data_IF_126076313503
#
_entry.id   IF_126076313503
#
_cell.length_a   1.000
_cell.length_b   1.000
_cell.length_c   1.000
_cell.angle_alpha   90.00
_cell.angle_beta   90.00
_cell.angle_gamma   90.00
#
_symmetry.space_group_name_H-M   'P 1'
#
loop_
_entity.id
_entity.type
_entity.pdbx_description
1 polymer ?
#
# COMPACT_ATOMS: atom_id res chain seq x y z
N UNK A 1 11.96 -16.40 -28.09
CA UNK A 1 11.42 -17.61 -27.57
C UNK A 1 13.05 -18.42 -26.82
N UNK A 2 13.21 -18.36 -25.63
CA UNK A 2 14.35 -18.75 -24.74
C UNK A 2 14.30 -20.41 -25.04
N UNK A 3 14.76 -21.44 -24.91
CA UNK A 3 14.85 -23.13 -24.42
C UNK A 3 13.96 -22.81 -23.76
N UNK A 4 13.29 -23.53 -23.09
CA UNK A 4 12.57 -24.23 -22.29
C UNK A 4 13.34 -25.37 -21.04
N UNK A 5 14.10 -25.87 -21.50
CA UNK A 5 15.60 -26.43 -20.28
C UNK A 5 16.16 -24.84 -19.78
N UNK A 6 16.49 -24.01 -20.61
CA UNK A 6 17.15 -22.90 -19.74
C UNK A 6 15.90 -22.46 -19.46
N UNK A 7 14.71 -21.44 -19.43
CA UNK A 7 13.92 -21.24 -18.39
C UNK A 7 13.70 -21.98 -17.03
N UNK A 8 13.71 -23.30 -17.12
CA UNK A 8 13.64 -24.09 -15.90
C UNK A 8 14.42 -23.91 -15.01
N UNK A 9 15.67 -23.62 -15.56
CA UNK A 9 17.01 -23.59 -14.82
C UNK A 9 17.03 -21.71 -13.95
N UNK A 10 15.78 -20.86 -14.22
CA UNK A 10 15.42 -19.78 -13.82
C UNK A 10 14.91 -20.00 -12.48
N UNK A 11 14.30 -21.07 -12.33
CA UNK A 11 13.11 -21.03 -11.47
C UNK A 11 13.77 -22.05 -10.33
N UNK A 12 14.70 -22.77 -10.58
CA UNK A 12 14.60 -23.95 -9.54
C UNK A 12 15.25 -23.04 -8.06
N UNK A 13 15.60 -22.25 -8.09
CA UNK A 13 16.20 -21.40 -6.41
C UNK A 13 14.89 -20.74 -5.75
N UNK A 14 13.81 -20.66 -6.73
CA UNK A 14 12.68 -20.14 -5.97
C UNK A 14 11.54 -21.91 -6.17
N UNK A 15 11.47 -22.12 -4.89
CA UNK A 15 10.26 -23.64 -4.90
C UNK A 15 9.10 -22.76 -5.14
N UNK A 16 8.13 -21.67 -5.28
CA UNK A 16 7.44 -21.19 -5.43
C UNK A 16 7.19 -21.10 -7.13
N UNK A 17 8.09 -20.75 -7.80
CA UNK A 17 8.00 -20.58 -9.10
C UNK A 17 8.12 -21.44 -9.95
N UNK A 18 9.05 -22.66 -9.10
CA UNK A 18 9.56 -24.08 -9.64
C UNK A 18 8.35 -24.86 -9.90
N UNK A 19 7.01 -25.01 -8.78
CA UNK A 19 5.75 -25.37 -8.85
C UNK A 19 5.26 -25.07 -9.80
N UNK A 20 5.57 -23.53 -9.81
CA UNK A 20 3.97 -23.20 -10.87
C UNK A 20 4.76 -23.58 -12.74
N UNK A 21 5.85 -23.02 -12.34
CA UNK A 21 6.15 -23.59 -14.19
C UNK A 21 6.47 -25.57 -14.26
N UNK A 22 6.67 -26.39 -12.92
CA UNK A 22 6.29 -27.71 -13.55
C UNK A 22 4.49 -27.78 -13.57
N UNK A 23 3.88 -27.18 -13.11
CA UNK A 23 2.53 -27.87 -13.00
C UNK A 23 1.73 -27.02 -14.02
N UNK A 24 2.18 -26.07 -14.79
CA UNK A 24 1.92 -25.04 -16.07
C UNK A 24 2.54 -24.76 -17.16
N UNK A 25 4.10 -25.14 -17.14
CA UNK A 25 4.85 -24.84 -18.16
C UNK A 25 5.06 -23.03 -18.35
N UNK A 26 5.34 -22.75 -19.63
CA UNK A 26 5.34 -21.58 -20.12
C UNK A 26 5.09 -21.49 -21.40
N UNK A 27 4.22 -21.08 -21.57
CA UNK A 27 3.53 -21.52 -22.95
C UNK A 27 2.87 -20.26 -23.17
N UNK A 28 2.37 -19.44 -22.73
CA UNK A 28 1.18 -18.60 -22.68
C UNK A 28 1.69 -16.85 -21.94
N UNK A 29 1.06 -15.62 -22.81
CA UNK A 29 1.14 -14.33 -21.29
C UNK A 29 0.67 -14.64 -20.15
N UNK A 30 0.05 -15.18 -19.76
CA UNK A 30 -0.18 -15.33 -18.45
C UNK A 30 0.50 -16.33 -17.31
N UNK A 31 0.79 -17.91 -18.02
CA UNK A 31 2.02 -18.04 -17.22
C UNK A 31 3.52 -18.05 -17.07
N UNK A 32 3.60 -17.01 -17.90
CA UNK A 32 4.80 -16.63 -18.11
C UNK A 32 4.43 -15.36 -17.06
N UNK A 33 3.69 -14.61 -17.16
CA UNK A 33 3.65 -13.75 -16.36
C UNK A 33 3.77 -13.54 -14.83
N UNK A 34 3.05 -14.69 -14.05
CA UNK A 34 2.67 -15.27 -13.27
C UNK A 34 3.91 -15.97 -12.65
N UNK A 35 4.64 -16.37 -13.05
CA UNK A 35 5.92 -17.15 -12.62
C UNK A 35 6.76 -16.07 -12.41
N UNK A 36 6.95 -14.88 -13.33
CA UNK A 36 7.32 -13.85 -13.30
C UNK A 36 7.22 -13.03 -11.66
N UNK A 37 5.85 -12.81 -11.65
CA UNK A 37 5.36 -11.98 -10.23
C UNK A 37 6.02 -12.73 -9.15
N UNK A 38 6.15 -13.63 -9.05
CA UNK A 38 6.07 -14.58 -7.90
C UNK A 38 8.06 -14.48 -7.79
N UNK A 39 8.87 -15.09 -8.91
CA UNK A 39 10.33 -14.19 -8.50
C UNK A 39 10.48 -12.98 -8.41
N UNK A 40 9.70 -12.36 -8.83
CA UNK A 40 10.20 -10.60 -8.15
C UNK A 40 9.71 -10.10 -6.90
N UNK A 41 8.05 -10.78 -6.65
CA UNK A 41 8.14 -10.57 -4.88
C UNK A 41 9.07 -11.49 -4.28
N UNK A 42 9.90 -12.62 -4.58
CA UNK A 42 10.84 -13.14 -3.99
C UNK A 42 12.62 -12.63 -4.27
N UNK A 43 12.29 -11.64 -4.97
CA UNK A 43 13.39 -10.30 -5.09
C UNK A 43 14.36 -11.86 -5.85
N UNK A 44 14.06 -12.44 -7.03
CA UNK A 44 14.83 -13.34 -7.90
C UNK A 44 14.57 -12.32 -9.39
N UNK A 45 15.47 -11.16 -9.80
CA UNK A 45 14.81 -9.69 -10.19
C UNK A 45 14.97 -9.91 -12.05
N UNK A 46 16.86 -10.80 -12.15
CA UNK A 46 16.96 -11.18 -13.45
C UNK A 46 16.49 -12.47 -13.84
N UNK A 47 15.61 -13.88 -13.23
CA UNK A 47 14.88 -14.29 -13.51
C UNK A 47 13.67 -13.74 -14.04
N UNK A 48 13.15 -13.19 -12.84
CA UNK A 48 11.68 -12.05 -13.43
C UNK A 48 11.24 -11.91 -14.49
N UNK A 49 12.69 -11.05 -14.30
CA UNK A 49 12.43 -9.92 -15.81
C UNK A 49 12.65 -11.01 -17.16
N UNK A 50 13.49 -12.12 -17.46
CA UNK A 50 13.69 -12.86 -18.56
C UNK A 50 11.87 -13.62 -18.42
N UNK A 51 11.41 -14.14 -17.75
CA UNK A 51 9.63 -14.40 -17.65
C UNK A 51 9.01 -13.35 -18.59
N UNK A 52 8.99 -12.09 -18.03
CA UNK A 52 8.43 -10.82 -18.68
C UNK A 52 8.88 -10.75 -20.14
N UNK A 53 10.13 -11.06 -20.41
CA UNK A 53 10.45 -11.19 -21.68
C UNK A 53 9.99 -11.88 -22.50
N UNK A 54 9.61 -13.39 -21.63
CA UNK A 54 8.98 -14.75 -22.89
C UNK A 54 7.32 -13.79 -22.66
N UNK A 55 6.41 -13.18 -22.09
CA UNK A 55 5.26 -12.98 -22.06
C UNK A 55 5.37 -11.93 -23.01
N UNK A 56 6.58 -11.23 -22.87
CA UNK A 56 6.34 -10.03 -24.05
C UNK A 56 6.26 -10.59 -25.83
N UNK A 57 7.22 -11.68 -25.87
CA UNK A 57 7.44 -12.48 -27.02
C UNK A 57 5.96 -13.64 -27.22
N UNK A 58 5.03 -13.98 -26.25
CA UNK A 58 3.49 -14.52 -26.56
C UNK A 58 2.61 -13.02 -26.71
N UNK A 59 3.07 -11.96 -26.88
CA UNK A 59 2.34 -10.90 -27.40
C UNK A 59 1.99 -10.29 -28.72
N UNK A 60 3.31 -10.97 -29.24
CA UNK A 60 3.41 -10.86 -30.52
C UNK A 60 2.37 -11.68 -31.21
N UNK A 61 1.61 -12.59 -30.71
CA UNK A 61 0.69 -13.87 -31.48
C UNK A 61 -0.75 -13.93 -30.60
N UNK A 62 -0.93 -12.59 -29.36
CA UNK A 62 -2.24 -12.25 -28.74
C UNK A 62 -1.52 -10.47 -28.32
N UNK A 63 -2.29 -9.81 -29.54
CA UNK A 63 -1.64 -8.20 -28.89
C UNK A 63 -3.21 -7.96 -28.14
N UNK A 64 -4.09 -8.10 -27.76
CA UNK A 64 -5.13 -7.79 -26.94
C UNK A 64 -5.16 -8.23 -25.89
N UNK A 65 -4.56 -9.65 -25.37
CA UNK A 65 -4.74 -10.16 -24.29
C UNK A 65 -3.96 -9.52 -23.13
N UNK A 66 -4.25 -9.55 -22.19
CA UNK A 66 -3.73 -8.82 -20.38
C UNK A 66 -2.64 -9.80 -19.84
N UNK A 67 -1.83 -9.37 -19.47
CA UNK A 67 -1.08 -8.42 -19.21
C UNK A 67 -0.96 -7.37 -20.40
N UNK A 68 -1.17 -6.06 -20.88
CA UNK A 68 -0.81 -4.98 -21.60
C UNK A 68 0.99 -5.15 -22.28
N UNK A 69 1.29 -5.15 -23.46
CA UNK A 69 2.93 -5.10 -23.66
C UNK A 69 3.52 -3.83 -23.01
N UNK A 70 3.07 -2.98 -22.62
CA UNK A 70 3.76 -1.86 -21.84
C UNK A 70 3.83 -1.74 -20.85
N UNK A 71 3.01 -2.88 -19.86
CA UNK A 71 2.65 -3.34 -18.29
C UNK A 71 4.38 -4.40 -18.45
N UNK A 72 4.13 -5.00 -19.31
CA UNK A 72 4.91 -6.21 -19.09
C UNK A 72 6.24 -5.72 -19.31
N UNK A 73 6.71 -4.75 -20.13
CA UNK A 73 8.66 -3.87 -20.25
C UNK A 73 8.31 -3.00 -19.13
N UNK A 74 7.36 -2.46 -18.13
CA UNK A 74 7.61 -1.45 -17.22
C UNK A 74 8.09 -2.75 -16.50
N UNK A 75 7.25 -3.68 -16.02
CA UNK A 75 7.76 -4.82 -14.99
C UNK A 75 9.35 -5.34 -15.20
N UNK A 76 9.55 -5.81 -16.32
CA UNK A 76 10.41 -5.78 -16.76
C UNK A 76 11.79 -4.98 -16.47
N UNK A 77 11.86 -3.99 -16.70
CA UNK A 77 12.32 -3.01 -16.61
C UNK A 77 13.06 -2.52 -15.28
N UNK A 78 12.12 -2.43 -14.08
CA UNK A 78 12.02 -2.27 -12.70
C UNK A 78 12.62 -3.72 -12.28
N UNK A 79 12.35 -4.68 -12.78
CA UNK A 79 13.17 -6.11 -12.07
C UNK A 79 14.73 -5.49 -12.79
N UNK A 80 15.09 -5.33 -13.75
CA UNK A 80 16.58 -4.97 -13.76
C UNK A 80 16.98 -3.91 -13.16
N UNK A 81 16.12 -2.54 -13.18
CA UNK A 81 16.74 -1.98 -12.21
C UNK A 81 17.37 -2.52 -10.89
N UNK A 82 16.40 -3.05 -9.88
CA UNK A 82 16.00 -3.44 -8.82
C UNK A 82 17.80 -4.31 -8.45
N UNK A 83 17.85 -5.38 -9.92
CA UNK A 83 18.62 -6.40 -9.73
C UNK A 83 19.82 -5.50 -10.03
N UNK A 84 20.28 -4.62 -10.29
CA UNK A 84 21.36 -3.44 -10.61
C UNK A 84 21.75 -4.20 -11.74
N UNK A 85 20.88 -4.27 -12.91
CA UNK A 85 21.48 -4.75 -14.30
C UNK A 85 21.58 -3.53 -15.08
N UNK A 86 21.75 -3.32 -16.53
CA UNK A 86 21.59 -2.57 -17.51
C UNK A 86 20.19 -2.44 -18.68
N UNK A 87 19.99 -1.25 -18.82
CA UNK A 87 18.67 -1.16 -19.55
C UNK A 87 18.70 -1.38 -21.04
N UNK A 88 18.15 -2.27 -21.58
CA UNK A 88 18.55 -2.20 -23.35
C UNK A 88 18.22 -0.79 -23.45
N UNK A 89 18.54 -0.56 -24.66
CA UNK A 89 17.67 0.80 -24.91
C UNK A 89 16.34 1.07 -26.51
N UNK A 90 16.77 -0.36 -26.75
CA UNK A 90 15.90 -1.17 -27.16
C UNK A 90 14.50 -0.97 -26.34
N UNK A 91 14.53 -1.81 -25.20
CA UNK A 91 13.44 -1.78 -24.61
C UNK A 91 12.51 -0.47 -23.86
N UNK A 92 13.51 0.39 -23.92
CA UNK A 92 13.27 1.92 -23.43
C UNK A 92 12.63 2.50 -24.10
N UNK A 93 13.23 2.70 -25.67
CA UNK A 93 12.69 3.43 -26.70
C UNK A 93 11.53 2.67 -27.26
N UNK A 94 10.89 1.33 -27.18
CA UNK A 94 9.81 0.86 -27.04
C UNK A 94 8.75 1.10 -26.54
N UNK A 95 9.17 0.91 -24.75
CA UNK A 95 8.51 1.70 -23.89
C UNK A 95 8.26 3.23 -23.79
N UNK A 96 8.84 3.91 -24.40
CA UNK A 96 8.21 5.38 -24.87
C UNK A 96 7.78 5.53 -26.10
N UNK A 97 7.69 4.67 -26.71
CA UNK A 97 6.39 4.47 -28.26
C UNK A 97 5.46 4.10 -27.70
N UNK A 98 4.71 3.19 -26.33
CA UNK A 98 3.78 2.58 -26.21
C UNK A 98 3.46 3.50 -24.89
N UNK A 99 3.89 4.15 -24.36
CA UNK A 99 3.52 4.91 -23.21
C UNK A 99 4.70 5.90 -22.09
N UNK A 100 5.03 6.94 -22.98
CA UNK A 100 5.17 8.28 -22.38
C UNK A 100 5.76 8.51 -21.03
N UNK A 101 4.44 8.35 -19.96
CA UNK A 101 4.53 8.12 -18.38
C UNK A 101 4.63 7.17 -17.86
N UNK A 102 5.00 5.67 -18.16
CA UNK A 102 5.81 4.74 -17.52
C UNK A 102 7.22 4.68 -18.48
N UNK A 103 7.63 5.63 -19.26
CA UNK A 103 9.00 5.36 -19.67
C UNK A 103 9.47 6.30 -18.66
N UNK A 104 8.74 7.64 -18.40
CA UNK A 104 9.42 8.46 -17.86
C UNK A 104 9.62 8.00 -16.22
N UNK A 105 8.92 7.20 -15.52
CA UNK A 105 8.89 6.59 -14.31
C UNK A 105 10.14 5.49 -14.67
N UNK A 106 10.09 4.76 -15.53
CA UNK A 106 11.18 4.03 -15.34
C UNK A 106 12.60 4.44 -15.35
N UNK A 107 12.92 5.45 -15.99
CA UNK A 107 13.98 5.99 -16.54
C UNK A 107 14.63 6.84 -15.29
N UNK A 108 13.46 7.43 -14.86
CA UNK A 108 13.53 8.33 -13.68
C UNK A 108 14.13 7.58 -12.39
N UNK A 109 13.47 6.28 -12.52
CA UNK A 109 14.00 5.88 -11.39
C UNK A 109 15.12 4.95 -11.27
N UNK A 110 15.55 5.02 -12.86
CA UNK A 110 17.13 4.53 -12.81
C UNK A 110 18.12 5.62 -12.17
N UNK A 111 17.87 6.92 -12.74
CA UNK A 111 18.35 8.00 -12.41
C UNK A 111 18.55 8.34 -11.69
N UNK A 112 17.63 8.44 -10.77
CA UNK A 112 17.11 9.04 -9.20
C UNK A 112 18.33 7.21 -8.19
N UNK A 113 18.46 6.70 -8.75
CA UNK A 113 19.25 5.43 -8.21
C UNK A 113 20.63 5.19 -8.63
N UNK A 114 21.36 6.26 -9.47
CA UNK A 114 22.44 6.65 -9.70
C UNK A 114 23.15 7.88 -9.43
N UNK A 115 21.76 8.68 -8.88
CA UNK A 115 22.00 10.25 -7.83
C UNK A 115 22.16 10.69 -8.72
N UNK A 116 21.79 10.88 -10.14
CA UNK A 116 21.53 11.80 -10.90
C UNK A 116 20.36 13.17 -11.01
N UNK A 117 18.91 12.75 -10.39
CA UNK A 117 17.94 13.21 -10.04
C UNK A 117 17.57 13.71 -8.27
N UNK A 118 17.92 14.81 -7.78
CA UNK A 118 17.25 14.82 -6.67
C UNK A 118 15.46 14.55 -5.80
N UNK A 119 15.60 14.03 -4.78
CA UNK A 119 14.13 13.99 -4.56
C UNK A 119 13.04 14.26 -5.21
N UNK A 120 13.18 15.57 -5.46
CA UNK A 120 11.82 17.17 -6.07
C UNK A 120 11.98 16.13 -7.63
N UNK A 121 12.94 16.27 -7.87
CA UNK A 121 13.19 16.50 -9.28
C UNK A 121 12.73 15.28 -9.90
N UNK A 122 12.95 13.69 -8.82
CA UNK A 122 12.70 12.63 -9.53
C UNK A 122 11.25 12.37 -9.36
N UNK A 123 10.11 12.71 -7.90
CA UNK A 123 8.96 12.79 -7.79
C UNK A 123 8.47 13.57 -8.58
N UNK A 124 8.88 14.87 -9.24
CA UNK A 124 8.14 15.74 -10.38
C UNK A 124 7.94 14.92 -11.66
N UNK A 125 9.09 14.46 -12.05
CA UNK A 125 9.03 13.95 -13.64
C UNK A 125 8.46 12.47 -13.84
N UNK A 126 8.56 11.81 -11.87
CA UNK A 126 7.72 10.47 -12.11
C UNK A 126 6.14 10.89 -12.60
N UNK A 127 6.04 12.36 -12.00
CA UNK A 127 4.18 12.59 -11.98
C UNK A 127 3.60 12.03 -11.50
N UNK A 128 1.96 11.83 -12.02
CA UNK A 128 1.07 11.01 -12.05
C UNK A 128 0.76 9.63 -12.55
N UNK A 129 2.11 9.60 -12.67
CA UNK A 129 2.34 7.72 -13.75
C UNK A 129 1.49 6.76 -12.44
N UNK A 130 1.79 6.75 -11.97
CA UNK A 130 0.72 5.93 -10.59
C UNK A 130 -0.74 5.69 -10.80
N UNK A 131 -1.24 6.54 -11.49
CA UNK A 131 -2.83 6.70 -12.05
C UNK A 131 -2.39 5.73 -13.20
N UNK A 132 -2.21 4.89 -13.80
CA UNK A 132 -1.95 3.86 -14.76
C UNK A 132 -2.46 2.94 -13.93
N UNK A 133 -2.25 2.64 -12.76
CA UNK A 133 -2.38 1.50 -11.97
C UNK A 133 -3.45 1.46 -10.89
N UNK A 134 -3.66 0.42 -10.20
CA UNK A 134 -4.54 -0.25 -9.10
C UNK A 134 -3.80 0.42 -7.74
N UNK A 135 -4.14 1.15 -7.29
CA UNK A 135 -3.79 1.98 -5.43
C UNK A 135 -3.08 1.18 -5.10
N UNK A 136 -1.29 1.00 -4.92
CA UNK A 136 -0.96 0.05 -3.80
C UNK A 136 -0.14 -0.94 -4.28
N UNK A 137 0.30 -0.47 -5.80
CA UNK A 137 1.18 -1.01 -7.00
C UNK A 137 2.34 -0.56 -6.23
N UNK A 138 3.41 -1.40 -7.05
CA UNK A 138 4.82 -0.88 -6.68
C UNK A 138 5.09 0.93 -6.73
N UNK A 139 4.79 1.09 -7.79
CA UNK A 139 4.72 2.72 -8.29
C UNK A 139 4.47 3.52 -6.89
N UNK A 140 3.41 3.18 -6.40
CA UNK A 140 2.78 4.26 -5.16
C UNK A 140 3.81 4.18 -3.99
N UNK A 141 4.23 2.54 -3.72
CA UNK A 141 5.69 2.69 -2.29
C UNK A 141 6.78 3.20 -2.80
N UNK A 142 7.63 3.33 -4.12
CA UNK A 142 8.41 4.34 -4.79
C UNK A 142 8.21 5.57 -4.66
N UNK A 143 7.12 6.13 -5.03
CA UNK A 143 6.42 7.68 -4.62
C UNK A 143 6.96 7.90 -3.49
N UNK A 144 6.25 6.82 -2.23
CA UNK A 144 6.08 7.27 -0.62
C UNK A 144 7.58 7.01 -0.39
N UNK A 145 8.40 6.13 -0.36
CA UNK A 145 9.74 6.42 -0.34
C UNK A 145 10.47 7.63 -0.65
N UNK A 146 10.58 8.23 -1.65
CA UNK A 146 10.62 9.54 -2.11
C UNK A 146 10.08 10.70 -1.42
N UNK A 147 9.17 10.83 -1.26
CA UNK A 147 8.36 11.81 -0.41
C UNK A 147 8.82 11.49 1.39
N UNK A 148 9.04 10.44 1.65
CA UNK A 148 9.61 9.80 3.30
C UNK A 148 10.52 10.42 3.22
N UNK A 149 11.66 9.79 2.33
CA UNK A 149 13.08 11.02 2.38
C UNK A 149 12.88 12.61 2.06
N UNK A 150 12.07 12.45 1.40
CA UNK A 150 11.95 14.10 1.57
C UNK A 150 11.83 14.96 2.22
N UNK A 151 11.10 14.41 3.00
CA UNK A 151 11.02 15.11 5.02
C UNK A 151 11.85 14.89 6.02
N UNK A 152 12.54 13.45 5.52
CA UNK A 152 13.59 13.44 6.63
C UNK A 152 15.04 14.33 6.13
N UNK A 153 14.56 14.81 4.78
CA UNK A 153 15.87 15.75 4.20
C UNK A 153 15.88 16.41 4.28
N UNK A 154 14.29 17.48 4.81
CA UNK A 154 13.70 18.60 4.49
C UNK A 154 13.76 18.78 3.29
N UNK A 155 13.55 19.02 2.11
CA UNK A 155 12.96 19.04 0.69
C UNK A 155 11.50 19.01 0.81
N UNK A 156 10.80 18.57 1.61
CA UNK A 156 9.31 18.85 1.91
C UNK A 156 9.39 19.65 3.41
N UNK A 157 8.05 20.57 3.34
CA UNK A 157 8.55 21.03 4.33
C UNK A 157 7.42 20.22 5.79
N UNK A 158 8.16 19.73 6.93
CA UNK A 158 7.52 19.41 8.12
C UNK A 158 6.61 20.47 8.75
N UNK A 159 5.46 20.01 8.51
CA UNK A 159 4.09 21.26 8.74
C UNK A 159 3.67 20.46 10.67
N UNK A 160 4.03 21.47 11.37
CA UNK A 160 3.40 20.87 12.78
C UNK A 160 2.11 21.87 12.72
N UNK A 161 1.16 21.23 12.98
CA UNK A 161 0.19 22.33 13.74
C UNK A 161 -0.30 22.27 15.37
N UNK A 162 -1.26 23.43 15.24
CA UNK A 162 -1.77 23.46 16.59
C UNK A 162 -3.02 22.61 17.03
N UNK A 163 -3.49 22.67 16.30
CA UNK A 163 -4.62 21.55 16.43
C UNK A 163 -4.52 20.26 16.60
N UNK A 164 -4.98 19.71 17.59
CA UNK A 164 -4.74 18.26 18.02
C UNK A 164 -5.14 17.10 17.51
N UNK A 165 -4.40 16.26 17.54
CA UNK A 165 -5.02 14.83 16.93
C UNK A 165 -5.86 14.49 18.37
N UNK A 166 -7.05 14.23 18.12
CA UNK A 166 -7.87 13.75 20.02
C UNK A 166 -7.24 12.72 20.39
N UNK A 167 -7.88 12.47 21.65
CA UNK A 167 -6.79 11.60 22.18
C UNK A 167 -8.33 10.08 22.43
N UNK A 168 -8.44 9.91 21.30
CA UNK A 168 -9.71 8.69 21.11
C UNK A 168 -8.75 7.42 20.32
N UNK A 169 -9.26 6.35 20.50
CA UNK A 169 -8.96 5.24 20.45
C UNK A 169 -9.91 4.40 19.62
N UNK A 170 -10.17 4.15 18.54
CA UNK A 170 -11.29 3.32 17.76
C UNK A 170 -10.71 1.71 17.54
N UNK A 171 -11.37 0.97 17.73
CA UNK A 171 -11.31 -0.49 17.22
C UNK A 171 -12.02 -1.15 16.89
N UNK A 172 -12.28 -2.32 15.57
CA UNK A 172 -13.11 -3.08 14.75
C UNK A 172 -13.47 -4.31 15.40
N UNK A 173 -14.22 -5.53 15.87
CA UNK A 173 -14.68 -6.61 15.50
C UNK A 173 -15.54 -7.17 14.65
N UNK A 174 -15.59 -7.67 14.11
CA UNK A 174 -17.49 -8.31 13.94
C UNK A 174 -17.95 -8.66 14.67
N UNK A 175 -18.06 -10.02 14.74
CA UNK A 175 -18.51 -10.85 15.47
C UNK A 175 -17.71 -11.89 16.19
N UNK A 176 -17.95 -12.97 17.13
CA UNK A 176 -17.42 -14.00 17.43
C UNK A 176 -16.01 -13.65 18.29
N UNK A 177 -16.15 -12.77 19.11
CA UNK A 177 -14.36 -12.11 19.40
C UNK A 177 -13.45 -12.73 20.33
N UNK A 178 -12.41 -13.36 19.96
CA UNK A 178 -11.39 -14.47 20.27
C UNK A 178 -11.40 -13.77 21.66
N UNK A 179 -11.04 -14.68 22.93
CA UNK A 179 -10.45 -14.55 24.11
C UNK A 179 -9.19 -13.72 24.17
N UNK A 180 -8.17 -13.74 23.68
CA UNK A 180 -7.23 -13.00 23.34
C UNK A 180 -7.45 -11.47 23.14
N UNK A 181 -8.42 -11.50 21.87
CA UNK A 181 -8.52 -10.29 21.16
C UNK A 181 -9.23 -9.25 22.58
N UNK A 182 -10.54 -9.96 23.04
CA UNK A 182 -11.06 -9.52 24.05
C UNK A 182 -10.49 -9.11 25.36
N UNK A 183 -9.23 -9.87 25.84
CA UNK A 183 -8.49 -9.55 26.62
C UNK A 183 -7.09 -7.92 26.23
N UNK A 184 -6.89 -8.02 24.88
CA UNK A 184 -5.98 -6.59 24.67
C UNK A 184 -7.34 -6.24 24.34
N UNK A 185 -8.53 -6.14 24.36
CA UNK A 185 -9.45 -4.50 24.41
C UNK A 185 -9.54 -4.02 25.68
N UNK A 186 -9.86 -4.50 26.47
CA UNK A 186 -10.06 -4.74 28.21
C UNK A 186 -8.63 -3.93 28.37
N UNK A 187 -7.49 -4.18 28.01
CA UNK A 187 -5.99 -3.91 28.40
C UNK A 187 -6.23 -2.43 28.10
N UNK A 188 -6.62 -1.89 27.13
CA UNK A 188 -6.79 -1.14 26.50
C UNK A 188 -7.42 0.12 27.11
N UNK A 189 -8.39 -0.34 27.49
CA UNK A 189 -9.57 0.17 28.35
C UNK A 189 -9.48 0.32 29.60
N UNK A 190 -8.70 -0.38 30.02
CA UNK A 190 -8.20 0.17 31.27
C UNK A 190 -7.08 0.61 31.90
N UNK A 191 -6.02 0.66 30.89
CA UNK A 191 -4.80 1.45 30.82
C UNK A 191 -4.41 2.72 30.23
N UNK A 192 -5.69 2.99 29.29
CA UNK A 192 -5.35 4.32 28.53
C UNK A 192 -6.36 5.30 28.94
N UNK A 193 -6.07 5.43 30.61
CA UNK A 193 -7.61 6.34 31.05
C UNK A 193 -7.28 7.86 30.36
N UNK A 194 -6.08 8.91 29.59
CA UNK A 194 -6.61 9.51 29.08
C UNK A 194 -7.32 9.75 27.69
N UNK A 195 -7.66 8.43 27.25
CA UNK A 195 -8.11 8.08 25.51
C UNK A 195 -9.64 7.83 26.18
N UNK A 196 -10.28 8.41 25.15
CA UNK A 196 -11.92 7.53 24.96
C UNK A 196 -11.81 6.14 24.13
N UNK A 197 -11.75 5.30 24.40
CA UNK A 197 -12.22 4.10 23.66
C UNK A 197 -13.09 3.41 23.38
N UNK A 198 -13.35 3.16 22.28
CA UNK A 198 -14.93 2.95 21.20
C UNK A 198 -14.10 1.69 20.76
N UNK A 199 -15.21 0.39 21.03
CA UNK A 199 -14.76 -0.45 19.92
C UNK A 199 -16.34 -0.71 18.78
N UNK A 200 -15.87 -0.99 17.84
CA UNK A 200 -16.74 -1.17 16.77
C UNK A 200 -17.10 -2.55 16.72
N UNK A 201 -18.51 -3.31 16.77
CA UNK A 201 -18.95 -4.41 16.10
C UNK A 201 -19.56 -3.99 14.65
N UNK A 202 -20.12 -5.32 14.38
CA UNK A 202 -20.90 -5.02 12.76
C UNK A 202 -21.96 -4.14 12.86
N UNK A 203 -22.95 -4.45 13.94
CA UNK A 203 -24.11 -3.86 13.92
C UNK A 203 -24.20 -2.32 14.04
N UNK A 204 -23.05 -1.80 15.36
CA UNK A 204 -22.80 -0.85 15.52
C UNK A 204 -22.06 0.32 14.21
N UNK A 205 -20.92 -0.28 13.48
CA UNK A 205 -20.41 0.24 12.11
C UNK A 205 -22.06 0.56 10.89
N UNK A 206 -22.71 -0.38 10.72
CA UNK A 206 -23.49 0.03 10.02
C UNK A 206 -24.10 0.75 10.34
N UNK A 207 -24.81 1.04 11.29
CA UNK A 207 -25.49 1.87 11.80
C UNK A 207 -24.72 3.06 12.01
N UNK A 208 -23.59 3.26 11.96
CA UNK A 208 -22.90 4.84 12.61
C UNK A 208 -22.22 4.77 10.93
N UNK A 209 -22.18 3.80 9.82
CA UNK A 209 -22.14 4.08 8.61
C UNK A 209 -23.35 4.55 7.86
N UNK A 210 -24.01 4.24 8.00
CA UNK A 210 -25.26 4.56 7.42
C UNK A 210 -25.96 6.69 8.11
N UNK A 211 -25.87 6.28 9.37
CA UNK A 211 -25.74 7.79 10.24
C UNK A 211 -25.19 9.03 9.41
N UNK A 212 -23.83 8.76 9.40
CA UNK A 212 -22.96 9.61 9.51
C UNK A 212 -22.64 9.98 7.69
N UNK A 213 -22.62 8.69 7.03
CA UNK A 213 -22.13 9.01 5.02
C UNK A 213 -23.06 8.40 4.45
N UNK A 214 -24.88 7.98 4.79
CA UNK A 214 -25.54 7.38 4.03
C UNK A 214 -25.41 5.96 3.71
N UNK A 215 -26.64 5.61 2.84
CA UNK A 215 -26.55 4.60 1.99
C UNK A 215 -25.28 3.98 0.96
N UNK A 216 -24.64 4.56 0.85
CA UNK A 216 -24.02 4.27 -0.26
C UNK A 216 -22.83 3.50 0.77
N UNK A 217 -21.99 4.36 2.09
CA UNK A 217 -21.28 4.06 3.04
C UNK A 217 -21.43 2.37 3.61
N UNK A 218 -22.68 2.38 3.89
CA UNK A 218 -23.45 1.25 4.58
C UNK A 218 -23.07 0.26 3.46
N UNK A 219 -23.46 0.29 2.28
CA UNK A 219 -23.35 -0.84 1.49
C UNK A 219 -22.19 -0.88 0.96
N UNK A 220 -21.03 -0.48 0.96
CA UNK A 220 -19.70 -0.85 0.55
C UNK A 220 -18.89 -1.80 2.12
N UNK A 221 -19.61 -1.36 3.53
CA UNK A 221 -19.24 -2.14 3.91
C UNK A 221 -20.09 -3.81 4.21
N UNK A 222 -21.53 -3.82 3.74
CA UNK A 222 -21.81 -4.85 4.61
C UNK A 222 -21.65 -5.50 2.86
N UNK A 223 -21.18 -4.85 1.97
CA UNK A 223 -20.54 -6.27 0.54
C UNK A 223 -19.26 -6.24 0.79
N UNK A 224 -18.32 -6.04 1.60
CA UNK A 224 -17.13 -6.52 2.11
C UNK A 224 -16.62 -8.18 2.02
N UNK A 225 -15.93 -9.02 1.24
CA UNK A 225 -15.85 -10.16 1.15
C UNK A 225 -15.49 -10.76 1.88
N UNK A 226 -14.69 -9.69 3.30
CA UNK A 226 -13.93 -9.96 4.49
C UNK A 226 -14.16 -9.71 5.66
N UNK A 227 -13.94 -9.50 6.79
CA UNK A 227 -14.08 -8.56 8.02
C UNK A 227 -12.84 -7.94 7.54
N UNK A 228 -11.78 -7.93 7.66
CA UNK A 228 -10.35 -7.06 7.07
C UNK A 228 -11.21 -6.01 6.28
N UNK A 229 -11.65 -6.51 5.71
CA UNK A 229 -12.15 -5.51 3.68
C UNK A 229 -13.24 -4.33 4.77
N UNK A 230 -13.97 -4.89 5.88
CA UNK A 230 -14.97 -4.36 6.39
C UNK A 230 -14.82 -3.06 6.99
N UNK A 231 -13.15 -3.74 7.88
CA UNK A 231 -12.51 -2.61 8.81
C UNK A 231 -11.63 -1.75 8.16
N UNK A 232 -11.20 -1.90 7.52
CA UNK A 232 -10.59 -1.11 5.98
C UNK A 232 -11.41 -0.02 5.80
N UNK A 233 -12.92 -0.30 5.32
CA UNK A 233 -13.57 0.88 4.86
C UNK A 233 -14.08 2.01 6.31
N UNK A 234 -13.89 1.03 7.42
CA UNK A 234 -14.58 1.74 8.97
C UNK A 234 -13.57 2.37 9.41
N UNK A 235 -12.16 2.09 9.04
CA UNK A 235 -11.36 3.12 9.89
C UNK A 235 -11.02 4.03 8.85
N UNK A 236 -10.97 4.73 8.07
CA UNK A 236 -11.13 5.86 7.05
C UNK A 236 -12.29 6.48 7.52
N UNK A 237 -13.52 6.26 7.30
CA UNK A 237 -14.91 6.64 8.01
C UNK A 237 -14.71 7.05 9.02
N UNK A 238 -14.17 6.51 10.05
CA UNK A 238 -14.26 7.11 11.44
C UNK A 238 -13.13 8.45 11.86
N UNK A 239 -12.04 7.62 11.70
CA UNK A 239 -10.91 8.37 11.83
C UNK A 239 -11.30 10.01 11.10
N UNK A 240 -11.69 9.85 9.78
CA UNK A 240 -11.89 11.31 9.02
C UNK A 240 -13.47 12.48 9.83
N UNK A 241 -14.54 11.19 10.56
CA UNK A 241 -15.45 12.36 10.71
C UNK A 241 -14.75 12.51 12.25
N UNK A 242 -14.02 11.49 13.22
CA UNK A 242 -13.92 11.75 14.43
C UNK A 242 -12.66 12.58 14.68
N UNK A 243 -11.69 12.62 13.78
CA UNK A 243 -9.98 12.56 14.26
C UNK A 243 -9.70 11.17 15.29
N UNK A 244 -8.54 11.22 16.19
CA UNK A 244 -8.19 10.19 16.51
C UNK A 244 -7.23 9.25 16.16
N UNK A 245 -6.98 8.31 16.77
CA UNK A 245 -6.04 6.92 16.70
C UNK A 245 -7.35 5.82 16.03
N UNK A 246 -6.82 4.97 14.73
CA UNK A 246 -7.29 3.50 14.83
C UNK A 246 -6.57 2.70 15.09
N UNK A 247 -6.85 1.47 15.92
CA UNK A 247 -5.92 0.37 16.12
C UNK A 247 -6.45 -0.89 15.84
N UNK A 248 -5.65 -1.87 14.92
CA UNK A 248 -6.64 -2.74 14.27
C UNK A 248 -6.67 -3.96 16.41
N UNK A 249 -7.78 -4.65 16.19
CA UNK A 249 -8.13 -4.89 17.45
C UNK A 249 -7.09 -6.38 18.20
N UNK A 250 -6.72 -6.73 17.05
CA UNK A 250 -5.85 -7.95 17.41
C UNK A 250 -4.58 -7.18 17.56
N UNK A 251 -4.09 -5.75 17.74
CA UNK A 251 -2.64 -5.21 17.42
C UNK A 251 -3.01 -4.67 19.21
N UNK A 252 -1.68 -4.63 19.57
CA UNK A 252 -1.54 -4.11 21.18
C UNK A 252 -0.78 -3.05 21.20
N UNK A 253 -1.12 -1.56 21.88
CA UNK A 253 -0.12 -0.86 21.81
C UNK A 253 0.74 -1.03 23.12
N UNK A 254 2.27 -0.75 22.98
CA UNK A 254 2.86 -1.40 24.33
C UNK A 254 2.29 -0.36 25.71
N UNK A 255 2.07 1.01 25.68
CA UNK A 255 0.90 1.61 26.88
C UNK A 255 0.62 2.87 26.26
N UNK A 256 0.21 3.43 27.49
CA UNK A 256 -0.29 5.25 26.75
C UNK A 256 0.85 6.32 27.02
N UNK A 257 2.05 6.00 28.52
CA UNK A 257 2.77 6.60 28.40
C UNK A 257 4.31 6.64 26.92
N UNK A 258 4.38 5.41 26.17
CA UNK A 258 4.68 5.14 25.13
C UNK A 258 4.08 5.52 24.08
N UNK A 259 2.86 5.41 23.90
CA UNK A 259 1.63 6.13 22.82
C UNK A 259 1.92 7.54 22.75
N UNK A 260 2.07 8.13 23.63
CA UNK A 260 2.18 9.79 24.44
C UNK A 260 3.72 10.45 23.89
N UNK A 261 4.37 10.02 24.04
CA UNK A 261 5.87 9.82 24.12
C UNK A 261 6.51 10.20 22.47
N UNK A 262 6.17 8.98 21.72
CA UNK A 262 6.44 8.42 20.44
C UNK A 262 5.44 9.08 19.50
N UNK A 263 4.23 9.17 19.48
CA UNK A 263 3.58 9.53 18.50
C UNK A 263 2.85 10.55 18.53
N UNK A 264 3.61 11.82 17.94
CA UNK A 264 3.05 13.03 18.47
C UNK A 264 1.82 13.74 17.63
N UNK A 265 1.22 14.41 18.48
CA UNK A 265 -0.72 14.68 17.96
C UNK A 265 -0.40 16.36 17.80
N UNK A 266 0.72 16.35 17.25
CA UNK A 266 0.62 17.85 16.29
C UNK A 266 0.59 18.06 14.98
N UNK A 267 0.38 16.67 14.67
CA UNK A 267 0.54 17.00 13.05
C UNK A 267 -1.49 16.54 12.21
N UNK A 268 -1.50 16.69 11.31
CA UNK A 268 -3.17 16.58 11.03
C UNK A 268 -3.25 15.13 10.68
N UNK A 269 -2.15 14.52 10.40
CA UNK A 269 -1.78 13.08 10.23
C UNK A 269 -0.78 12.72 10.21
N UNK A 270 -0.37 11.00 11.41
CA UNK A 270 0.37 10.53 11.53
C UNK A 270 0.51 9.08 11.15
N UNK A 271 1.26 8.81 10.30
CA UNK A 271 1.07 6.98 9.66
C UNK A 271 2.84 6.52 10.16
N UNK A 272 2.76 5.28 10.22
CA UNK A 272 3.87 4.31 10.09
C UNK A 272 3.89 3.57 8.52
N UNK A 273 5.33 3.11 8.27
CA UNK A 273 5.70 2.88 7.30
C UNK A 273 6.48 1.03 7.69
N UNK A 274 5.83 0.56 6.72
CA UNK A 274 6.97 -0.93 6.74
C UNK A 274 8.05 -0.53 6.23
N UNK A 275 9.32 -1.60 5.98
CA UNK A 275 10.32 -1.94 5.69
C UNK A 275 10.54 -1.38 3.94
N UNK A 276 9.18 -2.36 3.47
CA UNK A 276 9.08 -2.20 2.31
C UNK A 276 8.19 -0.42 1.85
N UNK A 277 8.45 0.59 2.84
CA UNK A 277 7.54 1.51 2.18
C UNK A 277 5.75 1.06 1.87
N UNK A 278 5.43 0.20 2.68
CA UNK A 278 4.29 0.32 2.89
C UNK A 278 3.26 0.85 4.07
N UNK A 279 2.15 1.19 3.98
CA UNK A 279 1.51 2.04 5.06
C UNK A 279 0.84 1.18 6.14
N UNK A 280 1.48 0.71 7.59
CA UNK A 280 0.75 0.30 8.73
C UNK A 280 -0.86 0.94 8.33
N UNK A 281 -1.81 0.42 8.10
CA UNK A 281 -3.50 1.02 8.13
C UNK A 281 -3.74 0.37 9.15
N UNK A 282 -3.51 -0.47 9.81
CA UNK A 282 -3.63 -0.89 11.23
C UNK A 282 -3.77 -0.48 12.11
N UNK A 283 -2.44 0.50 12.45
CA UNK A 283 -2.52 1.70 13.39
C UNK A 283 -2.31 3.14 12.82
N UNK A 284 -2.94 4.30 13.01
CA UNK A 284 -2.72 5.32 12.60
C UNK A 284 -3.42 6.06 13.13
N UNK A 285 -2.85 7.54 13.34
CA UNK A 285 -3.79 8.83 13.74
C UNK A 285 -4.00 9.92 12.97
N UNK A 286 -5.18 10.40 12.79
CA UNK A 286 -5.41 11.78 12.25
C UNK A 286 -6.16 13.08 12.85
N UNK A 287 -6.52 13.90 12.28
CA UNK A 287 -7.39 14.88 12.77
C UNK A 287 -8.78 15.02 12.12
N UNK A 288 -9.80 14.95 12.57
CA UNK A 288 -11.09 14.90 11.71
C UNK A 288 -10.97 15.80 10.37
N UNK A 289 -11.78 15.66 9.20
CA UNK A 289 -11.67 16.04 7.92
C UNK A 289 -10.13 16.07 7.63
N UNK A 290 -9.37 15.24 7.95
CA UNK A 290 -8.08 14.74 7.19
C UNK A 290 -7.94 15.26 5.63
N UNK A 291 -7.24 16.01 4.40
CA UNK A 291 -7.11 15.67 3.61
C UNK A 291 -6.73 14.92 2.73
N UNK A 292 -6.30 14.16 3.16
CA UNK A 292 -5.47 12.30 2.58
C UNK A 292 -6.56 11.41 3.12
N UNK A 293 -7.04 11.41 4.05
CA UNK A 293 -7.90 10.63 4.31
C UNK A 293 -9.50 10.52 3.34
N UNK A 294 -9.33 11.71 3.38
CA UNK A 294 -10.53 12.52 2.24
C UNK A 294 -10.21 11.59 0.86
N UNK A 295 -9.26 11.84 0.51
CA UNK A 295 -8.50 10.68 -0.42
C UNK A 295 -8.35 9.71 -0.51
N UNK A 296 -8.28 9.45 0.54
CA UNK A 296 -8.67 7.76 0.77
C UNK A 296 -10.11 7.00 0.46
N UNK A 297 -10.75 7.78 0.66
CA UNK A 297 -12.44 7.91 0.53
C UNK A 297 -13.11 7.71 -0.84
N UNK A 298 -12.50 8.68 -1.57
CA UNK A 298 -12.18 8.49 -2.95
C UNK A 298 -11.79 7.71 -3.34
N UNK A 299 -10.50 6.98 -2.87
CA UNK A 299 -9.94 6.07 -3.75
C UNK A 299 -10.73 4.49 -3.43
N UNK A 300 -11.17 4.22 -2.07
CA UNK A 300 -12.32 3.25 -1.40
C UNK A 300 -13.50 2.91 -2.45
N UNK A 301 -14.18 4.40 -2.60
CA UNK A 301 -15.34 4.09 -3.04
C UNK A 301 -15.14 3.80 -4.62
N UNK A 302 -14.48 4.49 -5.35
CA UNK A 302 -13.99 4.06 -6.56
C UNK A 302 -13.86 2.51 -6.77
N UNK A 303 -12.46 2.23 -5.90
CA UNK A 303 -12.23 0.55 -6.29
C UNK A 303 -13.30 -0.29 -5.67
N UNK A 304 -13.99 0.05 -4.70
CA UNK A 304 -15.40 -0.90 -4.48
C UNK A 304 -16.60 -1.03 -5.33
N UNK A 305 -16.67 0.41 -6.68
CA UNK A 305 -17.05 0.34 -7.41
C UNK A 305 -16.73 -0.57 -8.58
N UNK A 306 -15.68 0.08 -9.05
CA UNK A 306 -15.39 -0.27 -10.51
C UNK A 306 -14.23 -2.07 -10.57
N UNK A 307 -13.87 -1.95 -9.36
CA UNK A 307 -12.90 -3.33 -9.01
C UNK A 307 -13.65 -4.41 -7.75
N UNK A 308 -14.64 -5.06 -7.78
CA UNK A 308 -14.73 -5.69 -6.76
C UNK A 308 -14.03 -6.78 -6.50
N UNK A 309 -12.81 -7.50 -7.62
CA UNK A 309 -12.38 -8.33 -7.49
C UNK A 309 -10.72 -8.42 -7.04
N UNK A 310 -11.09 -6.77 -7.02
CA UNK A 310 -9.51 -5.99 -6.41
C UNK A 310 -8.34 -6.78 -5.22
N UNK A 311 -7.61 -6.85 -5.02
CA UNK A 311 -6.73 -7.57 -3.82
C UNK A 311 -7.09 -6.58 -2.78
N UNK A 312 -7.58 -6.96 -1.49
CA UNK A 312 -7.78 -6.07 -0.62
C UNK A 312 -6.88 -4.96 -0.15
N UNK A 313 -5.99 -5.11 -0.15
CA UNK A 313 -4.64 -4.38 0.26
C UNK A 313 -4.41 -3.19 -0.30
N UNK A 314 -5.16 -3.49 -1.73
CA UNK A 314 -5.26 -2.32 -3.20
C UNK A 314 -6.47 -1.74 -3.00
N UNK A 315 -7.40 -2.33 -2.52
CA UNK A 315 -8.68 -2.22 -2.30
C UNK A 315 -9.22 -0.96 -1.26
N UNK A 316 -9.17 -1.23 -0.51
CA UNK A 316 -9.58 -0.50 0.87
C UNK A 316 -8.13 -0.66 1.67
N UNK A 317 -7.57 -1.39 1.86
CA UNK A 317 -5.94 -1.44 2.81
C UNK A 317 -5.09 -0.13 2.35
N UNK A 318 -3.91 -0.74 2.68
CA UNK A 318 -3.12 0.18 2.84
C UNK A 318 -2.23 0.95 1.50
N UNK A 319 -2.74 0.44 0.33
CA UNK A 319 -2.72 0.76 -0.68
C UNK A 319 -3.27 2.46 -1.27
N UNK A 320 -4.46 2.43 -0.55
CA UNK A 320 -5.46 3.88 -0.67
C UNK A 320 -4.89 4.76 0.13
N UNK A 321 -4.04 4.95 0.93
CA UNK A 321 -3.41 5.57 1.96
C UNK A 321 -2.25 6.01 0.97
N UNK A 322 -1.30 5.35 0.08
CA UNK A 322 -0.14 5.34 -0.33
C UNK A 322 -0.60 6.43 -1.65
N UNK A 323 -1.40 5.92 -2.41
CA UNK A 323 -2.47 6.80 -3.38
C UNK A 323 -2.82 7.99 -2.48
N UNK A 324 -3.06 8.67 -2.00
CA UNK A 324 -3.70 9.49 -1.26
C UNK A 324 -2.90 10.67 -0.68
N UNK A 325 -1.46 9.87 -0.24
CA UNK A 325 -0.16 10.78 0.00
C UNK A 325 0.52 11.46 -1.13
N UNK A 326 0.88 10.47 -2.59
CA UNK A 326 1.06 10.83 -3.91
C UNK A 326 0.45 11.83 -4.12
N UNK A 327 -0.88 11.92 -4.67
CA UNK A 327 -1.44 13.04 -4.90
C UNK A 327 -1.70 14.09 -4.16
N UNK A 328 -1.28 14.34 -2.88
CA UNK A 328 -1.38 15.28 -2.51
C UNK A 328 -0.28 15.96 -2.54
N UNK A 329 1.04 15.56 -2.39
CA UNK A 329 2.37 15.82 -2.41
C UNK A 329 2.39 16.31 -3.88
N UNK A 330 2.29 15.56 -4.88
CA UNK A 330 1.89 15.60 -6.12
C UNK A 330 1.40 17.42 -6.88
N UNK A 331 -0.13 17.43 -6.53
CA UNK A 331 -0.37 18.78 -6.27
C UNK A 331 -0.15 20.26 -5.81
N UNK A 332 0.62 19.46 -4.92
CA UNK A 332 1.56 20.63 -4.16
C UNK A 332 3.00 21.18 -4.52
N UNK A 333 3.82 20.40 -5.32
CA UNK A 333 4.85 20.29 -6.54
C UNK A 333 4.43 20.24 -7.33
N UNK A 334 3.11 20.57 -8.06
CA UNK A 334 2.98 20.88 -9.20
C UNK A 334 2.40 22.57 -9.19
N UNK A 335 2.16 22.86 -8.45
CA UNK A 335 1.88 24.16 -7.33
C UNK A 335 0.18 24.37 -7.74
N UNK A 336 -0.68 23.07 -7.94
CA UNK A 336 -2.08 23.36 -7.81
C UNK A 336 -2.68 23.52 -6.68
N UNK A 337 -2.04 22.97 -5.67
CA UNK A 337 -2.15 23.54 -4.18
C UNK A 337 -0.98 24.28 -3.16
N UNK A 338 -1.56 25.12 -2.65
CA UNK A 338 -0.48 26.18 -1.92
C UNK A 338 0.38 25.45 -0.89
N UNK A 339 -0.40 24.81 -0.44
CA UNK A 339 -0.29 24.51 0.77
C UNK A 339 0.13 23.06 1.07
N UNK A 340 1.40 21.94 1.33
CA UNK A 340 1.56 20.61 1.64
C UNK A 340 0.72 20.29 2.75
N UNK A 341 0.41 19.09 2.64
CA UNK A 341 -0.36 18.86 4.28
C UNK A 341 0.53 18.43 5.56
N UNK A 342 -0.13 18.90 6.70
CA UNK A 342 0.64 18.43 8.09
C UNK A 342 0.83 16.59 8.08
N UNK A 343 1.87 16.16 7.39
CA UNK A 343 1.88 14.82 7.95
C UNK A 343 3.47 14.55 8.57
N UNK A 344 3.38 13.40 9.46
CA UNK A 344 4.23 12.51 10.00
C UNK A 344 4.69 11.13 9.47
N UNK A 345 5.37 10.91 8.67
CA UNK A 345 5.32 9.57 8.64
C UNK A 345 6.90 9.22 9.51
N UNK A 346 6.63 7.61 10.17
CA UNK A 346 7.19 6.86 10.73
C UNK A 346 7.91 5.93 10.25
N UNK A 347 8.98 4.97 10.63
CA UNK A 347 9.39 3.46 10.05
C UNK A 347 8.45 2.72 10.96
N UNK A 348 9.43 1.47 10.19
CA UNK A 348 8.65 0.28 11.02
C UNK A 348 9.43 0.16 12.44
N UNK A 349 10.73 0.42 12.85
CA UNK A 349 11.12 0.50 14.24
C UNK A 349 10.23 1.16 15.21
N UNK A 350 9.85 2.66 14.01
CA UNK A 350 8.83 2.95 15.15
C UNK A 350 7.58 2.32 15.75
N UNK A 351 7.19 1.51 14.52
CA UNK A 351 6.02 0.59 14.60
C UNK A 351 6.22 0.00 16.05
N UNK A 352 7.42 -0.92 15.90
CA UNK A 352 7.41 -1.87 16.81
C UNK A 352 8.26 -1.42 18.23
N UNK A 353 8.37 -0.03 18.17
CA UNK A 353 8.74 1.05 19.63
C UNK A 353 7.36 0.54 19.97
N UNK A 354 5.90 1.24 19.63
CA UNK A 354 4.72 1.77 19.88
C UNK A 354 3.85 0.64 20.26
N UNK A 355 3.89 -0.66 19.44
CA UNK A 355 2.96 -1.81 19.22
C UNK A 355 3.85 -3.08 19.35
N UNK A 356 3.30 -4.31 20.23
CA UNK A 356 3.47 -5.11 20.51
C UNK A 356 2.69 -6.16 19.27
N UNK A 357 3.04 -6.89 18.97
CA UNK A 357 2.47 -8.22 18.36
C UNK A 357 2.56 -9.66 19.71
N UNK A 358 1.29 -10.35 19.34
CA UNK A 358 0.88 -11.27 20.23
C UNK A 358 0.73 -12.74 19.56
N UNK A 359 0.72 -13.68 20.26
CA UNK A 359 -0.20 -15.10 19.44
C UNK A 359 -1.20 -15.08 19.10
N UNK A 360 -2.08 -15.02 18.57
CA UNK A 360 -3.39 -14.91 18.40
C UNK A 360 -3.83 -15.87 17.59
N UNK A 361 -4.79 -16.79 18.71
CA UNK A 361 -5.53 -18.18 18.42
C UNK A 361 -6.04 -18.76 16.86
N UNK A 362 -6.74 -17.49 16.14
CA UNK A 362 -7.27 -17.32 15.12
C UNK A 362 -6.37 -17.48 14.01
N UNK A 363 -5.48 -16.68 14.00
CA UNK A 363 -4.14 -17.09 13.13
C UNK A 363 -3.35 -18.23 12.69
N UNK A 364 -3.31 -18.51 14.09
CA UNK A 364 -2.86 -20.13 13.86
C UNK A 364 -3.63 -21.27 13.23
N UNK A 365 -4.89 -20.99 12.89
CA UNK A 365 -6.00 -22.14 12.10
C UNK A 365 -6.16 -22.12 11.23
N UNK A 366 -5.41 -21.09 10.73
CA UNK A 366 -5.97 -20.85 9.15
C UNK A 366 -4.39 -20.40 8.50
N UNK A 367 -4.02 -20.51 6.93
CA UNK A 367 -3.43 -20.18 5.91
C UNK A 367 -3.61 -18.51 6.13
N UNK A 368 -3.19 -17.78 6.93
CA UNK A 368 -2.71 -16.73 7.07
C UNK A 368 -1.66 -16.25 7.00
N UNK A 369 -1.20 -16.27 5.72
CA UNK A 369 0.41 -15.91 5.40
C UNK A 369 -0.08 -14.02 5.40
N UNK A 370 0.88 -13.02 6.54
CA UNK A 370 0.98 -11.71 5.93
C UNK A 370 1.57 -11.83 4.83
N UNK A 371 0.69 -10.80 3.80
CA UNK A 371 1.40 -10.44 2.52
C UNK A 371 2.62 -9.44 2.51
#
# INVERSE_FOLDING_TARGET
MVDENALRVLVTECPVAEGLFNQHGCHDVMTAFNIANHLHMHSFFKEAAAFYQEAISYRLSDPEGHPREEILLQVKLLCLIKGAQELAIEDLNRLKELSEPLFNYITVVQQYNQGEHSILEAFQKIGCSYELFHTGEEIDAICLKLIYNGLNQGNFPNKIRRTEIPRKLFFYWDENTPQDVLENLEFHQQNFPKYSIDVFNKDKAVEWLYKYYGKEAKNIFLKSRHPAEAADILRVHVINSCGGFWVDADLKIVSEDVLEKYIPRNYDNVLLLTDGYFIHNDFFAATANNVILMDCLLSIYRNCYEYEQLFISYKTGPGVFMRAINRAYYRCVEGVTKEFPSLKLMDQKMFDEVTEQYPVSYKQRGTWTVA
#
